data_IF_031950855610
#
_entry.id   IF_031950855610
#
_cell.length_a   1.000
_cell.length_b   1.000
_cell.length_c   1.000
_cell.angle_alpha   90.00
_cell.angle_beta   90.00
_cell.angle_gamma   90.00
#
_symmetry.space_group_name_H-M   'P 1'
#
loop_
_entity.id
_entity.type
_entity.pdbx_description
1 polymer ?
#
# COMPACT_ATOMS: atom_id res chain seq x y z
N UNK A 1 -26.05 16.14 19.58
CA UNK A 1 -26.32 15.35 18.97
C UNK A 1 -25.57 15.55 17.34
N UNK A 2 -25.43 16.58 16.91
CA UNK A 2 -24.71 15.97 15.25
C UNK A 2 -23.44 16.24 15.79
N UNK A 3 -22.53 16.66 17.04
CA UNK A 3 -21.00 16.45 17.40
C UNK A 3 -21.27 14.73 17.75
N UNK A 4 -21.96 14.52 18.16
CA UNK A 4 -21.85 12.96 18.61
C UNK A 4 -21.36 12.26 17.45
N UNK A 5 -22.75 12.34 16.56
CA UNK A 5 -22.76 11.39 15.06
C UNK A 5 -21.27 11.29 14.53
N UNK A 6 -20.47 13.18 14.34
CA UNK A 6 -19.76 13.48 13.52
C UNK A 6 -18.42 12.56 14.38
N UNK A 7 -18.47 12.85 15.47
CA UNK A 7 -17.20 12.01 15.93
C UNK A 7 -17.12 10.41 16.00
N UNK A 8 -18.59 10.28 16.25
CA UNK A 8 -18.75 8.87 15.24
C UNK A 8 -18.31 8.02 14.01
N UNK A 9 -18.69 8.77 13.06
CA UNK A 9 -18.70 8.64 11.65
C UNK A 9 -16.80 9.20 11.39
N UNK A 10 -16.70 9.95 12.23
CA UNK A 10 -14.84 10.51 12.21
C UNK A 10 -14.06 9.22 12.78
N UNK A 11 -14.83 8.79 13.55
CA UNK A 11 -13.77 6.91 14.51
C UNK A 11 -13.92 5.90 13.12
N UNK A 12 -15.26 5.54 12.77
CA UNK A 12 -15.48 4.53 12.24
C UNK A 12 -14.73 4.48 10.96
N UNK A 13 -14.57 5.63 10.13
CA UNK A 13 -13.83 6.21 9.01
C UNK A 13 -12.39 5.90 9.20
N UNK A 14 -11.83 6.78 10.47
CA UNK A 14 -10.35 6.17 10.95
C UNK A 14 -10.00 4.73 10.91
N UNK A 15 -10.96 3.88 11.70
CA UNK A 15 -10.50 2.91 11.87
C UNK A 15 -10.58 2.04 10.57
N UNK A 16 -11.25 2.30 9.23
CA UNK A 16 -12.03 1.71 8.44
C UNK A 16 -10.45 1.79 7.41
N UNK A 17 -10.10 3.59 7.46
CA UNK A 17 -8.97 3.02 6.67
C UNK A 17 -7.67 3.25 7.19
N UNK A 18 -7.46 2.65 8.84
CA UNK A 18 -6.26 2.26 9.13
C UNK A 18 -6.41 1.13 8.76
N UNK A 19 -7.20 -0.03 8.80
CA UNK A 19 -7.08 -1.58 9.01
C UNK A 19 -6.79 -1.88 7.04
N UNK A 20 -7.74 -1.13 6.27
CA UNK A 20 -7.41 -1.39 4.89
C UNK A 20 -5.58 -0.76 4.36
N UNK A 21 -5.17 0.09 4.76
CA UNK A 21 -4.01 0.35 4.97
C UNK A 21 -2.93 -0.75 5.03
N UNK A 22 -3.18 -1.34 6.57
CA UNK A 22 -2.24 -1.92 7.39
C UNK A 22 -2.80 -3.66 6.75
N UNK A 23 -3.94 -4.04 6.80
CA UNK A 23 -3.99 -5.28 5.39
C UNK A 23 -3.68 -5.15 4.13
N UNK A 24 -3.08 -3.45 2.94
CA UNK A 24 -2.16 -3.82 1.99
C UNK A 24 -1.20 -3.79 2.30
N UNK A 25 -0.49 -3.42 3.34
CA UNK A 25 0.83 -3.55 3.32
C UNK A 25 1.45 -4.86 3.42
N UNK A 26 0.56 -5.54 4.64
CA UNK A 26 0.76 -6.82 4.65
C UNK A 26 0.85 -8.00 3.86
N UNK A 27 0.12 -7.18 2.98
CA UNK A 27 -0.70 -8.69 1.72
C UNK A 27 0.59 -8.23 0.97
N UNK A 28 0.59 -7.43 0.33
CA UNK A 28 2.06 -6.96 -0.17
C UNK A 28 3.29 -7.52 0.10
N UNK A 29 3.51 -7.78 1.66
CA UNK A 29 5.03 -7.72 1.84
C UNK A 29 5.49 -7.05 2.00
N UNK A 30 5.95 -6.01 2.21
CA UNK A 30 6.27 -4.98 2.08
C UNK A 30 7.40 -5.09 3.45
N UNK A 31 6.37 -5.32 4.08
CA UNK A 31 7.74 -5.24 5.76
C UNK A 31 8.21 -7.07 5.34
N UNK A 32 7.83 -7.82 5.17
CA UNK A 32 8.75 -9.04 5.05
C UNK A 32 9.52 -8.55 4.19
N UNK A 33 9.34 -8.53 3.02
CA UNK A 33 10.89 -8.30 2.17
C UNK A 33 11.65 -7.10 2.72
N UNK A 34 11.49 -5.95 3.59
CA UNK A 34 12.03 -5.12 4.42
C UNK A 34 12.90 -5.93 5.54
N UNK A 35 12.26 -7.08 6.31
CA UNK A 35 12.96 -8.02 7.43
C UNK A 35 14.03 -8.88 6.82
N UNK A 36 14.05 -9.20 5.53
CA UNK A 36 14.60 -10.15 4.99
C UNK A 36 15.59 -9.56 4.37
N UNK A 37 15.88 -8.25 3.68
CA UNK A 37 16.85 -7.20 3.43
C UNK A 37 17.75 -7.50 4.12
N UNK A 38 17.50 -6.85 5.36
CA UNK A 38 18.24 -6.52 7.20
C UNK A 38 18.38 -8.02 7.56
N UNK A 39 18.09 -9.36 7.00
CA UNK A 39 18.58 -10.39 7.73
C UNK A 39 17.71 -10.40 9.36
N UNK A 40 16.11 -9.60 9.54
CA UNK A 40 16.39 -9.47 11.01
C UNK A 40 14.60 -10.25 11.06
N UNK A 41 14.05 -11.19 10.83
CA UNK A 41 12.81 -11.89 10.56
C UNK A 41 12.61 -12.16 11.97
N UNK A 42 13.37 -12.02 12.93
CA UNK A 42 13.07 -12.14 14.55
C UNK A 42 12.02 -11.20 15.40
N UNK A 43 12.49 -9.75 14.65
CA UNK A 43 11.99 -8.48 14.85
C UNK A 43 11.10 -7.73 13.54
N UNK A 44 10.09 -8.56 13.83
CA UNK A 44 8.92 -8.55 12.56
C UNK A 44 8.19 -7.08 13.07
N UNK A 45 7.56 -6.99 14.52
CA UNK A 45 6.69 -6.42 15.19
C UNK A 45 7.24 -4.95 15.18
N UNK A 46 8.79 -4.65 15.50
CA UNK A 46 9.27 -3.54 15.12
C UNK A 46 9.24 -2.92 14.25
N UNK A 47 9.16 -3.20 12.99
CA UNK A 47 9.27 -3.04 11.79
C UNK A 47 7.39 -2.71 11.55
N UNK A 48 6.63 -2.93 11.59
CA UNK A 48 5.39 -2.45 11.76
C UNK A 48 4.91 -1.34 12.92
N UNK A 49 5.63 -1.53 14.13
CA UNK A 49 5.55 -0.08 15.05
C UNK A 49 6.15 1.18 14.30
N UNK A 50 7.57 0.96 13.23
CA UNK A 50 8.26 1.73 13.00
C UNK A 50 6.72 2.48 12.13
N UNK A 51 6.26 1.69 11.10
CA UNK A 51 5.67 2.26 9.94
C UNK A 51 3.90 2.50 10.63
N UNK A 52 3.84 2.08 11.47
CA UNK A 52 2.89 2.73 12.42
C UNK A 52 3.20 4.49 12.52
N UNK A 53 4.15 4.21 13.42
CA UNK A 53 5.15 5.69 13.80
C UNK A 53 4.83 6.61 12.48
N UNK A 54 5.44 6.02 11.54
CA UNK A 54 5.68 6.75 10.52
C UNK A 54 4.21 7.27 9.45
N UNK A 55 3.05 6.37 9.56
CA UNK A 55 1.63 7.13 9.58
C UNK A 55 1.29 8.31 10.41
N UNK A 56 1.34 7.77 11.72
CA UNK A 56 0.94 8.80 12.55
C UNK A 56 1.49 10.18 12.08
N UNK A 57 3.02 10.28 12.08
CA UNK A 57 3.72 11.88 11.91
C UNK A 57 3.71 12.09 10.47
N UNK A 58 3.47 11.49 9.68
CA UNK A 58 3.32 11.97 8.24
C UNK A 58 1.46 12.61 7.78
N UNK A 59 0.41 11.52 8.90
CA UNK A 59 -0.48 12.69 9.09
C UNK A 59 -0.80 13.86 9.89
N UNK A 60 0.02 13.77 10.72
CA UNK A 60 0.21 14.69 11.66
C UNK A 60 0.88 16.09 10.79
N UNK A 61 1.87 15.89 9.91
CA UNK A 61 2.71 17.24 9.08
C UNK A 61 1.15 17.24 8.35
N UNK A 62 0.58 16.13 7.32
CA UNK A 62 -0.36 16.64 6.55
C UNK A 62 -1.68 17.47 6.91
N UNK A 63 -1.78 17.41 8.09
CA UNK A 63 -3.02 17.76 8.83
C UNK A 63 -2.93 19.49 9.26
N UNK A 64 -2.06 19.30 9.96
CA UNK A 64 -1.07 20.46 10.19
C UNK A 64 -0.79 21.69 9.76
N UNK A 65 -0.30 21.11 8.56
CA UNK A 65 0.41 21.77 7.22
C UNK A 65 1.76 22.81 7.72
N UNK A 66 2.71 22.23 8.65
CA UNK A 66 3.82 22.74 9.54
C UNK A 66 4.41 23.11 8.72
N UNK A 67 5.20 24.82 9.00
CA UNK A 67 6.04 25.49 8.31
C UNK A 67 7.20 24.73 8.51
N UNK A 68 7.81 23.72 7.59
CA UNK A 68 9.50 23.28 7.67
C UNK A 68 10.22 24.68 7.03
N UNK A 69 11.02 25.44 8.04
CA UNK A 69 11.84 26.64 7.80
C UNK A 69 13.36 26.21 7.42
N UNK A 70 13.25 24.73 6.48
CA UNK A 70 13.92 24.17 6.28
C UNK A 70 14.32 24.70 4.70
N UNK A 71 15.89 25.18 4.45
CA UNK A 71 16.15 24.82 2.64
C UNK A 71 15.26 24.36 1.92
N UNK A 72 14.36 24.82 0.96
CA UNK A 72 14.15 24.12 -0.18
C UNK A 72 14.21 23.11 -0.40
N UNK A 73 15.60 23.37 -0.95
CA UNK A 73 16.10 22.23 -1.45
C UNK A 73 16.74 20.94 -0.59
N UNK A 74 17.36 21.05 0.73
CA UNK A 74 17.36 19.88 1.92
C UNK A 74 15.86 19.13 1.87
N UNK A 75 14.70 20.10 2.31
CA UNK A 75 13.35 19.23 2.01
C UNK A 75 12.78 18.86 0.51
N UNK A 76 13.31 18.82 0.08
CA UNK A 76 12.57 18.18 -1.70
C UNK A 76 13.40 17.02 -1.40
N UNK A 77 14.98 17.09 -1.35
CA UNK A 77 15.75 15.81 -1.85
C UNK A 77 15.87 15.05 -0.63
N UNK A 78 15.41 15.52 0.32
CA UNK A 78 15.21 14.63 1.44
C UNK A 78 13.71 13.44 1.32
N UNK A 79 12.39 14.58 1.41
CA UNK A 79 11.26 13.99 1.29
C UNK A 79 11.63 12.87 -0.28
N UNK A 80 12.16 13.28 -1.41
CA UNK A 80 12.09 12.74 -2.40
C UNK A 80 12.88 11.06 -2.09
N UNK A 81 14.15 11.25 -1.85
CA UNK A 81 14.87 9.97 -0.83
C UNK A 81 14.40 9.06 -0.37
N UNK A 82 13.07 9.55 0.75
CA UNK A 82 12.48 8.79 1.81
C UNK A 82 11.11 7.93 0.25
N UNK A 83 10.79 8.79 -0.45
CA UNK A 83 9.69 8.43 -1.49
C UNK A 83 10.36 7.54 -2.06
N UNK A 84 11.38 7.54 -2.67
CA UNK A 84 11.84 6.34 -3.61
C UNK A 84 12.39 5.02 -2.69
N UNK A 85 13.28 5.36 -1.43
CA UNK A 85 13.71 4.25 -0.38
C UNK A 85 11.94 3.42 -0.59
N UNK A 86 10.72 3.63 -0.22
CA UNK A 86 9.42 3.22 -0.05
C UNK A 86 8.86 3.02 -1.52
N UNK A 87 8.91 3.81 -2.17
CA UNK A 87 8.68 3.14 -3.95
C UNK A 87 9.33 1.85 -4.38
N UNK A 88 10.61 1.86 -3.67
CA UNK A 88 11.53 0.97 -4.28
C UNK A 88 10.90 -0.49 -3.87
N UNK A 89 10.90 -0.42 -2.29
CA UNK A 89 10.51 -1.31 -1.43
C UNK A 89 9.41 -2.33 -1.89
N UNK A 90 8.35 -1.19 -2.09
CA UNK A 90 6.73 -1.64 -2.17
C UNK A 90 6.89 -1.99 -3.79
N UNK A 91 7.27 -1.89 -5.25
CA UNK A 91 7.78 -2.30 -6.17
C UNK A 91 8.21 -3.82 -6.45
N UNK A 92 9.06 -3.56 -5.50
CA UNK A 92 9.73 -5.46 -5.29
C UNK A 92 9.05 -5.96 -4.37
N UNK A 93 8.56 -5.60 -3.06
CA UNK A 93 7.59 -6.56 -2.57
C UNK A 93 6.35 -6.80 -3.44
N UNK A 94 5.77 -5.84 -4.52
CA UNK A 94 4.91 -6.32 -5.35
C UNK A 94 5.45 -7.61 -6.45
N UNK A 95 6.46 -7.61 -6.79
CA UNK A 95 7.33 -8.24 -7.94
C UNK A 95 7.18 -9.39 -7.06
N UNK A 96 7.92 -10.07 -5.77
CA UNK A 96 7.65 -10.71 -5.20
C UNK A 96 6.40 -11.68 -5.05
N UNK A 97 5.16 -11.08 -5.15
CA UNK A 97 4.02 -11.56 -5.07
C UNK A 97 3.70 -12.08 -6.28
N UNK A 98 3.63 -10.99 -7.22
CA UNK A 98 3.24 -11.87 -8.74
C UNK A 98 4.37 -12.66 -9.21
N UNK A 99 5.25 -12.82 -8.41
CA UNK A 99 5.97 -14.19 -9.42
C UNK A 99 5.48 -15.39 -8.41
N UNK A 100 5.05 -15.69 -7.78
CA UNK A 100 3.92 -16.14 -6.65
C UNK A 100 2.87 -16.80 -7.55
N UNK A 101 2.18 -15.81 -8.43
CA UNK A 101 0.62 -16.55 -8.74
C UNK A 101 1.04 -17.30 -9.88
N UNK A 102 2.00 -17.12 -11.08
CA UNK A 102 1.99 -17.94 -11.75
C UNK A 102 2.52 -19.63 -11.40
N UNK A 103 2.90 -19.65 -10.31
CA UNK A 103 3.11 -21.12 -8.92
C UNK A 103 2.00 -21.10 -9.02
N UNK A 104 0.70 -20.42 -7.71
CA UNK A 104 -0.10 -21.01 -7.71
C UNK A 104 -0.66 -21.52 -8.70
N UNK A 105 -1.05 -20.72 -9.89
CA UNK A 105 -1.53 -21.25 -10.80
C UNK A 105 -1.71 -22.71 -11.12
N UNK A 106 -0.32 -22.96 -11.67
CA UNK A 106 0.52 -24.55 -11.85
C UNK A 106 0.30 -25.45 -10.79
N UNK A 107 0.34 -24.60 -9.30
CA UNK A 107 -0.21 -26.13 -8.78
C UNK A 107 -1.79 -26.43 -8.27
N UNK A 108 -2.81 -25.18 -8.71
CA UNK A 108 -4.14 -25.90 -8.85
C UNK A 108 -4.52 -26.53 -10.53
N UNK A 109 -3.33 -27.24 -10.97
CA UNK A 109 -3.49 -27.71 -12.44
C UNK A 109 -4.89 -27.02 -13.28
N UNK A 110 -5.05 -25.79 -12.94
CA UNK A 110 -5.71 -24.98 -13.81
C UNK A 110 -5.05 -24.76 -15.39
N UNK A 111 -4.71 -25.39 -16.10
CA UNK A 111 -3.35 -25.32 -17.20
C UNK A 111 -5.19 -24.47 -18.05
N UNK A 112 -5.99 -24.46 -18.50
CA UNK A 112 -7.02 -23.67 -18.85
C UNK A 112 -7.52 -22.33 -18.26
N UNK A 113 -7.30 -22.67 -16.94
CA UNK A 113 -7.97 -21.31 -16.45
C UNK A 113 -7.42 -19.91 -16.36
N UNK A 114 -5.85 -19.78 -16.26
CA UNK A 114 -4.93 -18.71 -17.08
C UNK A 114 -5.54 -18.09 -18.61
N UNK A 115 -5.70 -18.60 -19.30
CA UNK A 115 -6.48 -17.86 -20.68
C UNK A 115 -7.77 -17.48 -20.28
N UNK A 116 -8.81 -18.09 -19.27
CA UNK A 116 -9.80 -17.01 -18.80
C UNK A 116 -9.73 -16.54 -18.32
N UNK A 117 -9.05 -16.38 -17.40
CA UNK A 117 -8.69 -15.00 -16.14
C UNK A 117 -7.85 -14.41 -17.14
N UNK A 118 -7.07 -14.17 -18.14
CA UNK A 118 -6.73 -13.12 -19.02
C UNK A 118 -7.58 -12.40 -20.23
N UNK A 119 -8.18 -13.46 -19.93
CA UNK A 119 -9.70 -12.47 -20.91
C UNK A 119 -10.57 -11.84 -19.73
N UNK A 120 -11.08 -12.59 -18.99
CA UNK A 120 -11.89 -12.00 -18.10
C UNK A 120 -11.53 -10.37 -17.43
N UNK A 121 -10.43 -10.58 -17.22
CA UNK A 121 -9.52 -9.40 -17.45
C UNK A 121 -9.12 -8.12 -18.25
N UNK A 122 -9.10 -8.71 -19.15
CA UNK A 122 -9.31 -7.83 -20.56
C UNK A 122 -10.78 -7.27 -20.66
N UNK A 123 -11.42 -7.76 -21.04
CA UNK A 123 -12.85 -7.57 -20.97
C UNK A 123 -13.58 -6.67 -20.21
N UNK A 124 -13.17 -7.31 -18.48
CA UNK A 124 -13.39 -5.90 -17.24
C UNK A 124 -12.47 -5.03 -17.79
N UNK A 125 -11.48 -4.74 -18.36
CA UNK A 125 -10.76 -3.79 -18.87
C UNK A 125 -11.50 -2.49 -19.73
N UNK A 126 -11.53 -3.75 -21.18
CA UNK A 126 -12.36 -3.15 -21.75
C UNK A 126 -13.39 -2.26 -21.48
N UNK A 127 -14.95 -2.88 -20.67
CA UNK A 127 -15.89 -2.56 -20.65
C UNK A 127 -15.90 -1.25 -19.78
N UNK A 128 -15.07 -1.01 -18.84
CA UNK A 128 -14.66 -0.19 -17.78
C UNK A 128 -14.32 1.24 -18.84
N UNK A 129 -13.05 0.78 -19.66
CA UNK A 129 -12.67 1.84 -20.93
C UNK A 129 -13.97 2.14 -21.94
N UNK A 130 -14.95 1.29 -22.32
CA UNK A 130 -16.37 1.84 -22.96
C UNK A 130 -17.17 2.57 -21.91
N UNK A 131 -17.39 2.50 -20.72
CA UNK A 131 -18.35 3.12 -19.91
C UNK A 131 -17.50 4.30 -19.45
N UNK A 132 -16.25 4.86 -18.94
CA UNK A 132 -15.40 5.86 -19.08
C UNK A 132 -16.17 6.39 -20.20
N UNK A 133 -16.12 5.66 -21.49
CA UNK A 133 -16.25 7.22 -23.24
C UNK A 133 -17.99 7.30 -23.19
N UNK A 134 -18.35 6.52 -22.53
CA UNK A 134 -20.04 7.33 -22.46
C UNK A 134 -20.51 8.00 -21.23
N UNK A 135 -19.94 8.06 -20.41
CA UNK A 135 -20.47 8.65 -19.13
C UNK A 135 -18.99 9.55 -18.99
#
# INVERSE_FOLDING_TARGET
MKTLVLIFIGLASGFTVASALFALIVTVGVLNRLARVTHSAKSMGWYESCFALGGIIGNVVYLYQIPFNVSGLFRIGFMGLFFGIYIGCFIGALAEVVNVFPIMFHRLRLRQGLKALIWSVALGKAAGGILHLIY
#
